data_IF_335848007324
#
_entry.id   IF_335848007324
#
_cell.length_a   1.000
_cell.length_b   1.000
_cell.length_c   1.000
_cell.angle_alpha   90.00
_cell.angle_beta   90.00
_cell.angle_gamma   90.00
#
_symmetry.space_group_name_H-M   'P 1'
#
loop_
_entity.id
_entity.type
_entity.pdbx_description
1 polymer ?
#
# COMPACT_ATOMS: atom_id res chain seq x y z
N UNK A 1 32.33 4.61 -10.67
CA UNK A 1 32.15 3.94 -9.39
C UNK A 1 30.64 4.61 -8.93
N UNK A 2 30.20 6.12 -9.41
CA UNK A 2 28.87 6.18 -9.30
C UNK A 2 27.67 5.18 -9.63
N UNK A 3 27.78 5.33 -11.06
CA UNK A 3 27.02 4.06 -11.60
C UNK A 3 26.05 3.07 -10.98
N UNK A 4 27.47 2.30 -10.15
CA UNK A 4 27.17 1.02 -9.35
C UNK A 4 26.22 1.28 -8.13
N UNK A 5 26.64 2.54 -7.93
CA UNK A 5 25.81 3.22 -6.37
C UNK A 5 24.28 3.41 -6.82
N UNK A 6 24.14 4.00 -7.75
CA UNK A 6 22.73 4.15 -8.84
C UNK A 6 21.97 2.79 -8.17
N UNK A 7 22.59 1.77 -9.10
CA UNK A 7 22.54 0.54 -9.67
C UNK A 7 21.54 0.04 -8.47
N UNK A 8 22.59 0.03 -6.75
CA UNK A 8 22.64 -0.66 -5.60
C UNK A 8 21.21 0.35 -5.16
N UNK A 9 21.15 1.24 -5.10
CA UNK A 9 20.10 2.03 -4.53
C UNK A 9 18.84 1.72 -5.18
N UNK A 10 18.62 1.73 -6.78
CA UNK A 10 17.92 1.57 -6.89
C UNK A 10 16.70 0.10 -6.91
N UNK A 11 18.50 -1.26 -6.97
CA UNK A 11 17.99 -2.76 -7.10
C UNK A 11 17.27 -2.77 -5.15
N UNK A 12 17.91 -1.80 -3.90
CA UNK A 12 17.44 -2.12 -3.09
C UNK A 12 15.43 -1.10 -2.82
N UNK A 13 15.71 -0.38 -3.09
CA UNK A 13 14.03 0.52 -3.36
C UNK A 13 13.49 -0.41 -4.32
N UNK A 14 13.72 -0.57 -5.28
CA UNK A 14 12.80 -1.51 -6.34
C UNK A 14 12.00 -3.06 -5.30
N UNK A 15 13.16 -3.31 -4.84
CA UNK A 15 12.61 -5.17 -3.90
C UNK A 15 11.66 -4.48 -3.07
N UNK A 16 11.88 -3.52 -2.10
CA UNK A 16 10.78 -2.74 -1.04
C UNK A 16 9.36 -2.15 -2.04
N UNK A 17 9.62 -1.79 -2.97
CA UNK A 17 8.60 -1.41 -3.38
C UNK A 17 7.50 -2.60 -4.45
N UNK A 18 8.14 -3.89 -4.42
CA UNK A 18 7.35 -4.92 -5.22
C UNK A 18 7.38 -5.85 -3.78
N UNK A 19 8.23 -5.53 -2.55
CA UNK A 19 7.85 -6.01 -1.13
C UNK A 19 6.52 -5.77 -0.93
N UNK A 20 6.29 -4.48 -0.79
CA UNK A 20 4.55 -3.73 -0.25
C UNK A 20 3.56 -4.27 -1.17
N UNK A 21 3.83 -4.54 -2.54
CA UNK A 21 2.77 -5.48 -3.52
C UNK A 21 2.37 -6.99 -2.36
N UNK A 22 3.07 -7.72 -2.18
CA UNK A 22 3.13 -8.67 -1.77
C UNK A 22 2.80 -8.64 -0.45
N UNK A 23 2.80 -7.65 0.19
CA UNK A 23 2.70 -7.43 1.56
C UNK A 23 0.42 -7.49 1.39
N UNK A 24 0.53 -6.45 0.37
CA UNK A 24 -1.28 -5.79 0.20
C UNK A 24 -1.57 -7.10 0.20
N UNK A 25 -0.90 -8.28 -1.26
CA UNK A 25 -1.78 -9.32 -1.22
C UNK A 25 -2.09 -10.21 -0.52
N UNK A 26 -1.14 -10.12 0.78
CA UNK A 26 -1.57 -11.22 2.01
C UNK A 26 -2.55 -10.71 2.72
N UNK A 27 -2.93 -9.42 2.58
CA UNK A 27 -3.97 -8.86 3.93
C UNK A 27 -4.89 -8.73 3.39
N UNK A 28 -5.35 -8.87 1.71
CA UNK A 28 -6.61 -9.25 0.67
C UNK A 28 -6.73 -10.98 1.02
N UNK A 29 -5.42 -11.70 0.59
CA UNK A 29 -5.96 -12.84 0.80
C UNK A 29 -6.91 -13.38 2.02
N UNK A 30 -6.13 -12.89 3.15
CA UNK A 30 -6.52 -13.16 4.66
C UNK A 30 -7.92 -12.72 4.92
N UNK A 31 -7.91 -11.58 4.14
CA UNK A 31 -9.67 -10.71 4.43
C UNK A 31 -10.52 -11.60 3.59
N UNK A 32 -10.24 -12.03 2.55
CA UNK A 32 -11.10 -13.62 1.68
C UNK A 32 -11.25 -14.67 2.72
N UNK A 33 -10.23 -14.83 3.22
CA UNK A 33 -10.25 -16.15 4.36
C UNK A 33 -11.06 -15.77 5.37
N UNK A 34 -10.81 -14.97 5.99
CA UNK A 34 -11.79 -14.10 7.30
C UNK A 34 -13.48 -13.96 6.66
N UNK A 35 -13.49 -13.34 5.96
CA UNK A 35 -15.09 -13.57 5.13
C UNK A 35 -15.96 -15.01 4.74
N UNK A 36 -14.76 -16.12 4.47
CA UNK A 36 -15.15 -17.38 4.10
C UNK A 36 -15.67 -17.87 5.69
N UNK A 37 -14.52 -17.63 6.52
CA UNK A 37 -14.84 -18.00 7.72
C UNK A 37 -16.15 -18.00 8.62
N UNK A 38 -16.52 -16.66 8.40
CA UNK A 38 -17.42 -16.24 9.06
C UNK A 38 -18.62 -16.69 8.42
N UNK A 39 -18.70 -16.79 7.00
CA UNK A 39 -19.74 -17.22 6.64
C UNK A 39 -20.03 -19.17 6.79
N UNK A 40 -18.94 -19.61 6.41
CA UNK A 40 -19.11 -21.13 6.77
C UNK A 40 -19.57 -21.30 8.15
N UNK A 41 -18.99 -20.80 9.13
CA UNK A 41 -19.38 -20.68 11.04
C UNK A 41 -20.70 -20.06 11.20
N UNK A 42 -21.00 -19.52 10.46
CA UNK A 42 -22.71 -18.63 10.99
C UNK A 42 -21.86 -17.65 11.81
N UNK A 43 -21.02 -17.25 12.41
CA UNK A 43 -20.67 -15.96 12.90
C UNK A 43 -21.07 -14.09 12.54
N UNK A 44 -22.06 -13.55 13.42
CA UNK A 44 -22.34 -12.35 12.97
C UNK A 44 -21.66 -12.01 12.45
N UNK A 45 -21.76 -10.86 11.44
CA UNK A 45 -20.96 -10.42 10.28
C UNK A 45 -20.50 -8.82 10.70
N UNK A 46 -21.06 -8.33 11.85
CA UNK A 46 -20.89 -7.24 12.42
C UNK A 46 -19.51 -6.62 12.64
N UNK A 47 -18.90 -7.50 13.75
CA UNK A 47 -17.55 -7.52 13.98
C UNK A 47 -16.83 -7.37 12.68
N UNK A 48 -16.79 -8.58 12.18
CA UNK A 48 -15.99 -8.59 10.77
C UNK A 48 -15.96 -7.50 9.97
N UNK A 49 -17.01 -6.71 9.35
CA UNK A 49 -17.44 -5.67 9.11
C UNK A 49 -15.98 -4.47 9.36
N UNK A 50 -15.90 -4.41 10.56
CA UNK A 50 -15.10 -3.57 11.35
C UNK A 50 -13.66 -3.77 11.20
N UNK A 51 -13.10 -5.62 11.33
CA UNK A 51 -12.10 -5.79 11.04
C UNK A 51 -11.55 -5.63 9.45
N UNK A 52 -12.39 -6.56 8.84
CA UNK A 52 -12.53 -5.44 7.48
C UNK A 52 -11.92 -4.09 6.64
N UNK A 53 -12.40 -3.17 7.96
CA UNK A 53 -12.47 -2.06 7.62
C UNK A 53 -10.73 -1.30 8.22
N UNK A 54 -10.20 -2.33 9.37
CA UNK A 54 -8.80 -2.06 9.77
C UNK A 54 -7.91 -2.88 9.00
N UNK A 55 -8.15 -3.62 8.12
CA UNK A 55 -7.74 -4.63 6.91
C UNK A 55 -7.72 -3.33 6.00
N UNK A 56 -8.68 -3.10 5.31
CA UNK A 56 -8.39 -2.20 4.07
C UNK A 56 -7.38 -0.77 4.38
N UNK A 57 -7.59 -0.46 5.81
CA UNK A 57 -6.93 0.97 6.40
C UNK A 57 -5.59 0.63 6.23
N UNK A 58 -5.10 -0.89 6.44
CA UNK A 58 -3.73 -1.23 6.74
C UNK A 58 -2.99 -1.63 5.14
N UNK A 59 -4.24 -2.12 4.63
CA UNK A 59 -3.59 -2.27 2.96
C UNK A 59 -3.31 -0.32 2.12
N UNK A 60 -4.43 0.06 2.57
CA UNK A 60 -3.73 1.71 1.87
C UNK A 60 -2.76 2.46 2.75
N UNK A 61 -2.04 1.72 4.11
CA UNK A 61 -0.81 2.22 4.73
C UNK A 61 0.17 1.91 3.23
N UNK A 62 -0.06 0.70 3.45
CA UNK A 62 1.52 0.08 2.40
C UNK A 62 1.22 0.53 1.52
N UNK A 63 0.38 0.90 0.92
CA UNK A 63 -0.17 1.54 -0.99
C UNK A 63 0.45 3.26 -0.36
N UNK A 64 0.50 4.28 0.42
CA UNK A 64 1.09 5.04 0.79
C UNK A 64 2.77 4.92 0.58
N UNK A 65 3.42 3.99 1.32
CA UNK A 65 4.49 3.52 1.47
C UNK A 65 5.30 3.27 0.09
N UNK A 66 4.98 2.50 -0.50
CA UNK A 66 5.03 2.14 -1.78
C UNK A 66 4.52 3.65 -2.92
N UNK A 67 3.95 4.20 -2.94
CA UNK A 67 3.78 5.21 -3.75
C UNK A 67 4.40 6.32 -3.31
N UNK A 68 5.58 6.72 -2.12
CA UNK A 68 6.96 7.15 -2.12
C UNK A 68 8.08 7.18 -2.08
N UNK A 69 8.04 5.66 -2.57
CA UNK A 69 9.08 5.11 -3.31
C UNK A 69 9.42 5.40 -4.75
N UNK A 70 8.24 5.57 -5.60
CA UNK A 70 8.28 5.59 -6.89
C UNK A 70 8.94 7.38 -7.13
N UNK A 71 8.57 8.26 -6.64
CA UNK A 71 9.19 9.50 -6.78
C UNK A 71 11.13 9.40 -7.44
N UNK A 72 11.28 8.52 -6.03
CA UNK A 72 13.21 8.14 -6.16
C UNK A 72 13.08 7.79 -6.94
N UNK A 73 12.53 6.43 -6.94
CA UNK A 73 12.90 5.18 -8.35
C UNK A 73 12.93 6.17 -9.70
N UNK A 74 11.72 6.86 -10.69
CA UNK A 74 12.25 7.31 -11.62
C UNK A 74 13.10 8.48 -11.44
N UNK A 75 13.42 9.35 -10.42
CA UNK A 75 14.57 10.23 -10.31
C UNK A 75 16.09 9.54 -10.44
N UNK A 76 16.08 8.21 -9.83
CA UNK A 76 17.12 7.70 -10.29
C UNK A 76 17.49 6.71 -11.63
N UNK A 77 16.49 6.63 -11.88
CA UNK A 77 16.65 6.38 -13.61
C UNK A 77 16.61 7.18 -14.42
N UNK A 78 15.95 8.45 -14.15
CA UNK A 78 16.71 9.49 -14.88
C UNK A 78 18.37 9.80 -15.00
N UNK A 79 18.88 9.53 -13.22
CA UNK A 79 19.84 10.27 -13.08
C UNK A 79 21.22 8.78 -14.15
N UNK A 80 20.73 7.69 -13.96
CA UNK A 80 21.36 6.44 -14.62
C UNK A 80 21.35 6.95 -15.84
N UNK A 81 20.25 7.48 -16.47
CA UNK A 81 19.93 7.52 -18.39
C UNK A 81 20.90 8.80 -18.59
N UNK A 82 20.84 9.97 -17.90
CA UNK A 82 21.23 11.50 -18.09
C UNK A 82 23.26 11.24 -17.80
N UNK A 83 23.44 10.63 -17.18
CA UNK A 83 25.22 10.01 -16.54
C UNK A 83 25.42 11.29 -15.26
N UNK A 84 23.84 11.95 -14.84
CA UNK A 84 23.80 12.98 -13.40
C UNK A 84 25.17 12.22 -12.73
N UNK A 85 26.01 13.15 -12.45
CA UNK A 85 26.92 13.09 -11.18
C UNK A 85 26.45 13.64 -9.91
N UNK A 86 25.20 13.25 -9.32
CA UNK A 86 25.06 14.17 -8.24
C UNK A 86 23.98 13.51 -7.72
N UNK A 87 23.55 13.26 -5.90
CA UNK A 87 22.37 13.10 -5.38
C UNK A 87 22.43 11.46 -5.50
N UNK A 88 23.00 10.11 -4.86
CA UNK A 88 22.65 9.03 -4.59
C UNK A 88 22.35 8.79 -3.03
N UNK A 89 21.43 8.03 -2.32
CA UNK A 89 21.38 7.72 -1.00
C UNK A 89 20.56 9.06 -0.48
N UNK A 90 19.69 10.01 -1.59
CA UNK A 90 19.45 10.84 -0.74
C UNK A 90 17.07 10.63 -0.74
N UNK A 91 16.86 9.55 -0.35
CA UNK A 91 15.72 9.22 -0.10
C UNK A 91 15.03 10.03 0.83
N UNK A 92 15.61 9.78 1.97
CA UNK A 92 15.27 10.42 3.28
C UNK A 92 15.65 12.30 3.02
N UNK A 93 16.18 12.86 2.78
CA UNK A 93 16.83 14.00 2.42
C UNK A 93 14.91 14.61 1.77
N UNK A 94 15.28 13.56 0.53
CA UNK A 94 14.27 14.21 -0.53
C UNK A 94 12.90 14.15 0.27
N UNK A 95 12.42 13.12 0.76
CA UNK A 95 11.10 13.23 1.14
C UNK A 95 11.08 13.80 2.79
N UNK A 96 12.02 14.51 3.37
CA UNK A 96 11.40 15.41 4.53
C UNK A 96 11.56 16.71 3.30
N UNK A 97 12.34 17.13 2.27
CA UNK A 97 11.71 18.19 1.84
C UNK A 97 10.35 18.33 1.26
N UNK A 98 9.47 17.05 0.89
CA UNK A 98 8.17 17.25 0.61
C UNK A 98 7.41 16.40 1.88
N UNK A 99 7.71 16.66 3.11
CA UNK A 99 7.02 16.27 3.91
C UNK A 99 6.07 17.58 4.32
N UNK A 100 4.51 17.32 4.10
CA UNK A 100 3.62 17.97 4.39
C UNK A 100 3.45 17.81 6.26
N UNK A 101 2.55 18.51 6.39
CA UNK A 101 2.47 18.21 8.15
C UNK A 101 0.93 17.22 8.30
N UNK A 102 0.55 16.64 9.62
CA UNK A 102 0.17 15.27 10.00
C UNK A 102 -0.92 15.42 9.28
N UNK A 103 -2.16 16.51 8.94
CA UNK A 103 -2.92 16.03 8.52
C UNK A 103 -3.12 15.70 7.13
N UNK A 104 -1.50 16.35 6.56
CA UNK A 104 -1.73 15.61 4.81
C UNK A 104 -1.23 14.31 4.54
N UNK A 105 -0.64 13.46 5.55
CA UNK A 105 -0.49 12.60 5.81
C UNK A 105 -1.92 11.50 5.93
N UNK A 106 -2.53 11.89 6.55
CA UNK A 106 -4.14 11.42 7.34
C UNK A 106 -4.87 10.91 5.55
N UNK A 107 -4.48 12.16 4.77
CA UNK A 107 -5.34 12.39 3.46
C UNK A 107 -5.05 11.72 2.60
N UNK A 108 -3.33 11.11 2.32
CA UNK A 108 -2.91 10.50 1.47
C UNK A 108 -3.23 9.26 1.66
N UNK A 109 -3.06 8.94 3.36
CA UNK A 109 -3.89 7.64 3.49
C UNK A 109 -5.05 7.06 2.65
N UNK A 110 -6.00 8.26 3.25
CA UNK A 110 -7.12 8.37 2.59
C UNK A 110 -7.34 8.27 1.26
N UNK A 111 -6.98 9.12 0.50
CA UNK A 111 -6.53 8.60 -0.64
C UNK A 111 -6.48 7.41 -1.44
N UNK A 112 -5.21 7.02 -0.66
CA UNK A 112 -4.51 5.56 -1.24
C UNK A 112 -5.98 4.64 -0.98
N UNK A 113 -6.70 4.33 0.37
CA UNK A 113 -7.59 3.47 0.53
C UNK A 113 -9.31 3.46 -0.49
N UNK A 114 -9.06 5.21 -1.40
CA UNK A 114 -10.47 5.09 -1.98
C UNK A 114 -9.75 4.45 -3.42
N UNK A 115 -8.63 4.17 -4.14
CA UNK A 115 -7.69 3.99 -5.68
C UNK A 115 -8.50 2.50 -5.99
N UNK A 116 -9.26 2.31 -6.71
CA UNK A 116 -10.28 1.54 -7.34
C UNK A 116 -9.05 -0.21 -6.85
N UNK A 117 -7.99 0.11 -7.05
CA UNK A 117 -7.34 -1.42 -6.67
C UNK A 117 -7.52 -2.05 -5.67
N UNK A 118 -7.36 -0.56 -4.28
CA UNK A 118 -7.43 -1.09 -2.94
C UNK A 118 -8.46 -1.20 -2.28
N UNK A 119 -10.09 -0.60 -3.10
CA UNK A 119 -11.25 -0.24 -1.99
C UNK A 119 -11.96 -1.73 -2.94
N UNK A 120 -11.84 -2.11 -4.45
CA UNK A 120 -12.96 -2.98 -4.63
C UNK A 120 -12.92 -4.26 -4.05
N UNK A 121 -11.62 -5.02 -3.63
CA UNK A 121 -11.65 -5.92 -2.73
C UNK A 121 -12.39 -6.06 -1.64
N UNK A 122 -12.20 -5.17 -0.90
CA UNK A 122 -13.14 -4.77 0.12
C UNK A 122 -14.58 -4.47 0.29
N UNK A 123 -14.78 -3.40 -0.57
CA UNK A 123 -16.26 -3.20 -0.95
C UNK A 123 -17.15 -4.20 -1.40
N UNK A 124 -16.50 -5.33 -2.22
CA UNK A 124 -17.18 -6.70 -2.36
C UNK A 124 -17.48 -7.40 -1.46
N UNK A 125 -16.03 -7.49 -0.22
CA UNK A 125 -16.46 -8.37 1.10
C UNK A 125 -17.15 -7.81 1.81
N UNK A 126 -17.65 -6.38 2.17
CA UNK A 126 -18.42 -5.58 3.05
C UNK A 126 -19.88 -6.10 2.62
N UNK A 127 -19.80 -5.60 1.39
CA UNK A 127 -21.48 -6.11 0.75
C UNK A 127 -21.81 -7.40 1.11
N UNK A 128 -21.20 -8.43 0.44
CA UNK A 128 -21.46 -10.00 0.74
C UNK A 128 -21.86 -10.21 2.90
N UNK A 129 -20.97 -9.39 2.80
CA UNK A 129 -21.46 -9.70 4.61
C UNK A 129 -22.42 -8.77 5.02
N UNK A 130 -22.60 -7.81 4.56
CA UNK A 130 -24.28 -6.49 4.67
C UNK A 130 -25.31 -8.05 3.92
N UNK A 131 -25.33 -8.83 3.08
CA UNK A 131 -26.17 -9.17 2.51
C UNK A 131 -26.48 -10.99 3.34
N UNK A 132 -25.34 -10.97 4.01
CA UNK A 132 -25.75 -12.40 4.71
C UNK A 132 -26.18 -12.01 6.09
N UNK A 133 -26.03 -11.02 6.98
CA UNK A 133 -26.38 -10.41 7.52
C UNK A 133 -27.74 -10.32 7.75
N UNK A 134 -28.23 -9.81 6.28
CA UNK A 134 -29.79 -10.09 6.47
C UNK A 134 -30.78 -10.92 5.95
N UNK A 135 -30.03 -12.02 5.86
CA UNK A 135 -30.29 -13.08 5.72
C UNK A 135 -30.16 -14.66 6.41
N UNK A 136 -29.58 -13.86 7.46
CA UNK A 136 -29.35 -15.14 8.66
C UNK A 136 -30.18 -14.48 9.69
#
# INVERSE_FOLDING_TARGET
MQKKNYEAEWCLLQNQFESYEKHSLYIKLSSIVLVFLTVALGVSPIFICLLLLVLWLQDAIWKTFQSRLEPRLLKIEKNIREEIPAGEFQFNSDYQLLETGGLSKVLEYAKQATRPTIAFPYVVLLVMLIIQGLVA
#
